data_IF_940322867936
#
_entry.id   IF_940322867936
#
_cell.length_a   1.000
_cell.length_b   1.000
_cell.length_c   1.000
_cell.angle_alpha   90.00
_cell.angle_beta   90.00
_cell.angle_gamma   90.00
#
_symmetry.space_group_name_H-M   'P 1'
#
loop_
_entity.id
_entity.type
_entity.pdbx_description
1 polymer ?
#
# COMPACT_ATOMS: atom_id res chain seq x y z
N UNK A 1 7.87 -26.19 13.64
CA UNK A 1 7.78 -24.14 12.83
C UNK A 1 7.36 -24.43 11.91
N UNK A 2 5.54 -24.23 11.66
CA UNK A 2 5.25 -24.14 10.58
C UNK A 2 5.31 -22.33 10.23
N UNK A 3 6.11 -21.97 8.90
CA UNK A 3 6.06 -20.71 8.48
C UNK A 3 4.39 -20.57 7.91
N UNK A 4 3.81 -19.16 8.48
CA UNK A 4 2.51 -19.00 8.43
C UNK A 4 3.21 -17.38 6.98
N UNK A 5 3.01 -17.95 5.55
CA UNK A 5 2.76 -17.17 4.25
C UNK A 5 1.65 -16.21 4.68
N UNK A 6 2.23 -15.18 4.88
CA UNK A 6 1.36 -14.20 5.12
C UNK A 6 0.73 -13.45 3.65
N UNK A 7 -0.72 -13.63 3.21
CA UNK A 7 -1.51 -13.20 2.38
C UNK A 7 -1.84 -11.98 2.59
N UNK A 8 -1.13 -10.84 2.61
CA UNK A 8 -1.46 -9.31 2.67
C UNK A 8 -2.72 -8.94 1.40
N UNK A 9 -4.06 -9.21 2.12
CA UNK A 9 -4.56 -8.34 1.14
C UNK A 9 -4.21 -6.68 0.66
N UNK A 10 -3.31 -6.63 -0.27
CA UNK A 10 -2.71 -4.79 0.09
C UNK A 10 -4.02 -4.31 -1.31
N UNK A 11 -4.56 -3.39 -0.63
CA UNK A 11 -5.65 -2.59 -1.59
C UNK A 11 -4.68 -1.28 -2.02
N UNK A 12 -4.62 -1.56 -3.70
CA UNK A 12 -3.37 -0.55 -4.25
C UNK A 12 -4.30 0.58 -4.73
N UNK A 13 -3.96 2.14 -4.58
CA UNK A 13 -4.54 2.97 -4.93
C UNK A 13 -3.62 3.73 -5.87
N UNK A 14 -3.93 3.52 -7.78
CA UNK A 14 -3.27 4.43 -8.22
C UNK A 14 -3.15 5.64 -8.16
N UNK A 15 -2.28 6.91 -8.19
CA UNK A 15 -2.52 8.14 -8.21
C UNK A 15 -1.79 9.10 -9.34
N UNK A 16 -3.27 8.91 -9.99
CA UNK A 16 -2.73 9.72 -11.14
C UNK A 16 -3.26 11.39 -10.21
N UNK A 17 -2.19 12.16 -10.94
CA UNK A 17 -2.24 13.29 -10.22
C UNK A 17 -3.14 14.60 -11.21
N UNK A 18 -3.51 13.77 -12.35
CA UNK A 18 -4.79 14.17 -12.68
C UNK A 18 -6.25 14.03 -12.80
N UNK A 19 -6.86 14.39 -11.81
CA UNK A 19 -8.40 14.07 -11.12
C UNK A 19 -9.08 13.37 -10.61
N UNK A 20 -9.11 13.77 -9.34
CA UNK A 20 -9.48 12.78 -8.14
C UNK A 20 -10.59 11.26 -8.12
N UNK A 21 -10.64 11.03 -8.89
CA UNK A 21 -11.42 9.71 -9.43
C UNK A 21 -10.55 8.32 -8.93
N UNK A 22 -10.78 7.32 -7.73
CA UNK A 22 -10.74 6.30 -7.23
C UNK A 22 -10.97 5.23 -8.50
N UNK A 23 -10.59 4.66 -8.77
CA UNK A 23 -10.59 3.55 -10.40
C UNK A 23 -10.80 1.68 -9.52
N UNK A 24 -12.18 1.86 -9.29
CA UNK A 24 -12.39 0.33 -8.59
C UNK A 24 -11.95 -0.88 -10.00
N UNK A 25 -10.53 -1.93 -9.32
CA UNK A 25 -10.51 -2.65 -10.60
C UNK A 25 -11.43 -3.67 -10.01
N UNK A 26 -12.58 -4.66 -10.65
CA UNK A 26 -13.39 -5.82 -10.69
C UNK A 26 -12.36 -6.62 -11.36
N UNK A 27 -12.15 -7.94 -10.17
CA UNK A 27 -11.18 -9.04 -11.05
C UNK A 27 -11.85 -10.25 -11.61
N UNK A 28 -13.23 -10.38 -12.10
CA UNK A 28 -13.61 -10.51 -12.59
C UNK A 28 -13.66 -10.86 -14.01
N UNK A 29 -12.86 -12.25 -14.40
CA UNK A 29 -13.13 -12.43 -16.28
C UNK A 29 -12.03 -12.18 -16.98
N UNK A 30 -11.45 -13.02 -17.58
CA UNK A 30 -10.39 -13.32 -18.48
C UNK A 30 -9.27 -12.53 -18.66
N UNK A 31 -7.75 -13.90 -17.97
CA UNK A 31 -6.55 -13.60 -18.99
C UNK A 31 -6.91 -14.90 -20.26
N UNK A 32 -7.19 -13.92 -21.50
CA UNK A 32 -7.19 -14.72 -22.87
C UNK A 32 -5.76 -14.00 -23.23
N UNK A 33 -5.00 -14.43 -23.47
CA UNK A 33 -3.37 -14.16 -23.97
C UNK A 33 -3.69 -14.46 -25.63
N UNK A 34 -3.31 -13.03 -25.91
CA UNK A 34 -2.85 -13.41 -27.51
C UNK A 34 -1.80 -12.35 -28.02
N UNK A 35 -0.98 -13.34 -28.20
CA UNK A 35 1.20 -12.90 -28.54
C UNK A 35 0.60 -12.88 -30.09
N UNK A 36 0.55 -11.45 -30.93
CA UNK A 36 0.93 -11.56 -32.47
C UNK A 36 1.98 -9.99 -32.59
N UNK A 37 2.56 -9.94 -33.08
CA UNK A 37 3.29 -9.00 -34.16
C UNK A 37 3.15 -9.16 -35.13
N UNK A 38 2.28 -8.17 -36.32
CA UNK A 38 2.60 -8.05 -37.57
C UNK A 38 2.50 -6.54 -38.24
N UNK A 39 3.46 -5.54 -38.75
CA UNK A 39 3.13 -4.39 -39.53
C UNK A 39 2.80 -4.10 -40.66
N UNK A 40 1.15 -3.52 -40.23
CA UNK A 40 0.83 -3.00 -41.17
C UNK A 40 -0.12 -1.93 -40.84
N UNK A 41 0.16 -0.48 -40.99
CA UNK A 41 -0.71 0.83 -40.75
C UNK A 41 -2.15 0.94 -40.59
N UNK A 42 -3.05 0.32 -39.46
CA UNK A 42 -4.37 0.56 -39.20
C UNK A 42 -4.29 1.01 -37.48
N UNK A 43 -3.24 1.89 -37.27
CA UNK A 43 -2.67 2.07 -35.76
C UNK A 43 -4.17 2.81 -35.11
N UNK A 44 -4.62 1.96 -34.16
CA UNK A 44 -5.15 2.50 -33.12
C UNK A 44 -4.81 3.84 -32.54
N UNK A 45 -5.64 4.76 -32.42
CA UNK A 45 -5.32 5.75 -31.63
C UNK A 45 -5.29 5.25 -30.52
N UNK A 46 -4.71 5.89 -29.08
CA UNK A 46 -4.55 5.56 -27.94
C UNK A 46 -6.08 5.85 -27.34
N UNK A 47 -7.16 5.67 -27.37
CA UNK A 47 -7.92 5.03 -25.57
C UNK A 47 -8.53 3.99 -26.00
N UNK A 48 -8.72 2.31 -25.91
CA UNK A 48 -9.83 1.23 -25.57
C UNK A 48 -9.29 0.55 -24.43
N UNK A 49 -8.46 0.31 -24.01
CA UNK A 49 -7.91 -0.43 -22.75
C UNK A 49 -6.88 0.52 -21.77
N UNK A 50 -7.29 0.81 -20.22
CA UNK A 50 -6.55 1.34 -19.30
C UNK A 50 -5.56 0.97 -19.36
N UNK A 51 -4.47 1.37 -19.01
CA UNK A 51 -2.99 1.58 -19.02
C UNK A 51 -2.68 -0.03 -17.99
N UNK A 52 -3.65 0.07 -17.02
CA UNK A 52 -3.51 -1.26 -15.73
C UNK A 52 -3.79 -2.28 -16.37
N UNK A 53 -4.56 -2.34 -17.19
CA UNK A 53 -5.03 -4.00 -18.33
C UNK A 53 -3.24 -4.58 -18.78
N UNK A 54 -2.82 -4.28 -18.95
CA UNK A 54 -1.26 -4.36 -20.01
C UNK A 54 -0.10 -3.92 -19.53
N UNK A 55 -0.08 -3.57 -18.32
CA UNK A 55 0.83 -3.38 -17.12
C UNK A 55 1.43 -4.35 -16.93
N UNK A 56 3.10 -4.43 -16.71
CA UNK A 56 3.80 -4.78 -16.10
C UNK A 56 4.36 -4.54 -14.67
N UNK A 57 3.71 -4.67 -14.28
CA UNK A 57 3.97 -4.54 -12.23
C UNK A 57 4.72 -5.08 -12.00
N UNK A 58 5.70 -4.15 -10.96
CA UNK A 58 6.87 -4.18 -9.96
C UNK A 58 6.44 -3.92 -8.66
N UNK A 59 6.59 -4.86 -8.08
CA UNK A 59 6.46 -5.02 -6.15
C UNK A 59 7.39 -4.57 -5.85
N UNK A 60 7.79 -3.42 -4.73
CA UNK A 60 8.97 -2.38 -4.64
C UNK A 60 8.83 -2.99 -2.99
N UNK A 61 9.77 -3.27 -1.74
CA UNK A 61 9.56 -3.01 -0.62
C UNK A 61 10.46 -2.12 -0.43
N UNK A 62 9.96 -0.88 -0.26
CA UNK A 62 11.15 0.03 -0.14
C UNK A 62 12.16 0.04 1.04
N UNK A 63 12.00 -0.30 2.15
CA UNK A 63 12.94 -0.32 2.97
C UNK A 63 14.57 -1.42 2.71
N UNK A 64 14.48 -2.37 1.72
CA UNK A 64 15.58 -3.02 1.28
C UNK A 64 15.63 -2.77 -0.17
N UNK A 65 15.29 -1.95 -0.90
CA UNK A 65 15.20 -1.83 -2.01
C UNK A 65 16.66 -1.17 -2.63
N UNK A 66 16.54 -0.07 -1.97
CA UNK A 66 17.96 0.85 -2.00
C UNK A 66 18.22 2.13 -1.10
N UNK A 67 19.49 1.97 -0.40
CA UNK A 67 19.89 3.06 0.63
C UNK A 67 20.04 3.88 -0.23
N UNK A 68 19.88 5.40 -0.24
CA UNK A 68 20.64 6.51 -0.71
C UNK A 68 21.32 7.00 -0.09
N UNK A 69 21.24 7.44 1.40
CA UNK A 69 21.46 8.18 2.54
C UNK A 69 22.62 7.96 3.02
N UNK A 70 22.54 6.24 3.18
CA UNK A 70 23.69 5.30 3.68
C UNK A 70 23.49 4.89 5.24
N UNK A 71 21.74 5.37 5.78
CA UNK A 71 21.69 4.70 6.96
C UNK A 71 21.58 3.47 7.55
N UNK A 72 21.29 2.57 6.29
CA UNK A 72 21.00 1.40 6.55
C UNK A 72 19.50 0.21 5.73
N UNK A 73 18.87 1.37 5.44
CA UNK A 73 17.59 1.53 5.47
C UNK A 73 17.26 2.00 3.50
N UNK A 74 16.39 1.20 2.93
CA UNK A 74 16.30 1.99 1.40
C UNK A 74 15.00 2.83 2.05
N UNK A 75 14.99 3.91 0.81
CA UNK A 75 14.39 5.37 1.42
C UNK A 75 13.90 5.50 -0.27
N UNK A 76 13.07 6.87 -0.47
CA UNK A 76 12.13 7.29 -1.40
C UNK A 76 13.03 7.58 -2.81
N UNK A 77 13.80 8.23 -1.79
CA UNK A 77 15.39 8.79 -3.40
C UNK A 77 15.94 7.91 -3.77
N UNK A 78 16.59 6.59 -2.97
CA UNK A 78 17.18 5.35 -3.72
C UNK A 78 15.97 4.81 -4.19
N UNK A 79 14.63 4.73 -4.30
CA UNK A 79 13.88 4.53 -5.32
C UNK A 79 13.54 5.36 -6.59
N UNK A 80 13.85 6.73 -6.78
CA UNK A 80 13.58 7.43 -7.38
C UNK A 80 15.39 7.64 -8.35
N UNK A 81 16.56 7.35 -7.78
CA UNK A 81 17.69 6.65 -8.50
C UNK A 81 17.22 5.53 -9.48
N UNK A 82 16.58 4.87 -9.16
CA UNK A 82 16.56 3.37 -9.85
C UNK A 82 15.46 3.32 -10.72
N UNK A 83 14.48 4.55 -10.73
CA UNK A 83 13.00 4.67 -11.83
C UNK A 83 13.64 4.45 -13.25
N UNK A 84 14.97 4.77 -13.34
CA UNK A 84 15.64 4.65 -15.19
C UNK A 84 15.99 3.09 -15.32
N UNK A 85 16.41 2.28 -14.27
CA UNK A 85 16.39 0.94 -14.59
C UNK A 85 15.13 0.06 -14.80
N UNK A 86 14.09 0.61 -13.49
CA UNK A 86 12.64 -0.17 -14.04
C UNK A 86 12.37 -0.13 -15.25
N UNK A 87 12.35 1.35 -16.13
CA UNK A 87 12.00 1.50 -17.27
C UNK A 87 13.13 0.75 -18.24
N UNK A 88 14.05 0.50 -18.02
CA UNK A 88 15.01 -0.58 -18.70
C UNK A 88 14.48 -1.82 -19.02
N UNK A 89 14.03 -2.64 -17.56
CA UNK A 89 13.50 -3.84 -17.71
C UNK A 89 11.89 -3.75 -18.42
N UNK A 90 11.42 -2.49 -19.29
CA UNK A 90 10.18 -2.25 -19.44
C UNK A 90 8.41 -2.99 -18.19
N UNK A 91 8.92 -2.61 -17.48
CA UNK A 91 8.14 -2.16 -16.22
C UNK A 91 7.35 -0.96 -16.63
N UNK A 92 6.19 -0.78 -16.73
CA UNK A 92 5.10 0.13 -16.85
C UNK A 92 4.41 0.74 -15.23
N UNK A 93 4.13 0.11 -14.26
CA UNK A 93 3.71 0.09 -13.10
C UNK A 93 4.40 -0.33 -12.21
N UNK A 94 4.83 0.67 -10.34
CA UNK A 94 4.96 0.01 -9.61
C UNK A 94 4.60 0.39 -8.37
N UNK A 95 4.39 -0.61 -7.76
CA UNK A 95 3.53 -0.67 -6.26
C UNK A 95 4.55 -0.80 -5.36
N UNK A 96 4.63 0.47 -4.22
CA UNK A 96 5.04 0.47 -3.23
C UNK A 96 4.54 -0.25 -1.84
N UNK A 97 5.09 -1.21 -0.98
CA UNK A 97 4.49 -1.75 -0.18
C UNK A 97 4.65 -0.36 1.12
N UNK A 98 4.11 -0.59 2.15
CA UNK A 98 3.62 1.46 3.28
C UNK A 98 4.97 1.86 3.41
N UNK A 99 4.54 3.34 2.72
CA UNK A 99 5.18 4.54 3.08
C UNK A 99 4.99 5.49 4.45
N UNK A 100 3.70 4.76 4.81
CA UNK A 100 3.33 5.77 5.75
C UNK A 100 3.54 5.86 7.31
N UNK A 101 3.53 6.62 7.92
CA UNK A 101 3.90 7.10 9.01
C UNK A 101 3.39 5.99 9.95
N UNK A 102 3.97 5.25 10.57
CA UNK A 102 4.01 3.20 11.87
C UNK A 102 4.87 3.62 12.68
N UNK A 103 4.65 3.06 13.27
CA UNK A 103 5.61 2.38 14.66
C UNK A 103 6.00 1.53 14.14
N UNK A 104 6.17 0.64 13.14
CA UNK A 104 6.72 -0.65 12.54
C UNK A 104 6.55 -2.10 13.36
N UNK A 105 5.55 -2.04 14.05
CA UNK A 105 5.32 -2.81 14.65
C UNK A 105 5.10 -4.12 13.43
N UNK A 106 4.42 -3.64 12.38
CA UNK A 106 4.01 -4.69 11.35
C UNK A 106 4.77 -4.20 9.87
N UNK A 107 5.72 -3.61 9.69
CA UNK A 107 6.53 -3.65 8.57
C UNK A 107 5.91 -2.43 7.94
N UNK A 108 5.18 -1.59 9.13
CA UNK A 108 4.66 -0.35 8.32
C UNK A 108 2.97 -0.05 7.39
N UNK A 109 2.65 -1.40 7.68
CA UNK A 109 1.22 -1.98 7.61
C UNK A 109 0.31 -1.60 9.12
N UNK A 110 0.72 -1.04 9.97
CA UNK A 110 0.17 -1.06 11.69
C UNK A 110 0.76 1.12 11.11
N UNK A 111 -0.22 1.71 10.49
CA UNK A 111 -0.19 2.64 10.68
C UNK A 111 -0.98 4.12 11.50
N UNK A 112 0.14 4.79 12.24
CA UNK A 112 -0.55 5.98 12.53
C UNK A 112 -1.00 7.57 11.88
N UNK A 113 -0.71 7.51 10.67
CA UNK A 113 -0.65 8.77 10.05
C UNK A 113 -0.93 8.81 8.67
N UNK A 114 -2.21 8.40 7.62
CA UNK A 114 -2.54 7.83 6.60
C UNK A 114 -2.03 9.03 5.51
N UNK A 115 -1.65 10.34 6.34
CA UNK A 115 -1.95 11.75 5.50
C UNK A 115 0.08 12.23 5.60
N UNK A 116 0.75 11.61 6.17
CA UNK A 116 2.63 11.53 6.30
C UNK A 116 3.30 10.44 5.64
N UNK A 117 4.46 10.69 5.33
CA UNK A 117 5.40 9.83 4.91
C UNK A 117 6.20 8.97 6.60
N UNK A 118 6.71 8.18 6.41
CA UNK A 118 7.46 7.62 7.95
C UNK A 118 9.27 8.19 7.38
N UNK A 119 9.55 9.17 8.01
CA UNK A 119 10.68 9.60 8.71
C UNK A 119 11.44 9.11 8.16
N UNK A 120 11.89 7.37 7.96
CA UNK A 120 12.87 6.40 7.49
C UNK A 120 12.78 6.38 6.12
N UNK A 121 11.81 6.45 5.59
CA UNK A 121 11.68 6.96 3.57
C UNK A 121 12.12 7.98 3.15
N UNK A 122 11.93 9.03 3.95
CA UNK A 122 11.99 10.66 4.04
C UNK A 122 10.91 11.50 3.88
N UNK A 123 10.24 12.04 3.07
CA UNK A 123 9.54 13.59 3.09
C UNK A 123 8.03 13.15 2.26
N UNK A 124 6.98 13.93 2.69
CA UNK A 124 6.08 14.28 1.09
C UNK A 124 6.71 14.94 0.60
N UNK A 125 7.55 15.76 -0.05
CA UNK A 125 7.83 16.33 -1.22
C UNK A 125 8.70 15.18 -1.96
N UNK A 126 9.61 14.22 -1.07
CA UNK A 126 10.02 13.51 -1.94
C UNK A 126 9.45 12.18 -2.80
N UNK A 127 7.93 11.79 -1.88
CA UNK A 127 6.66 10.89 -2.96
C UNK A 127 6.86 11.95 -3.96
N UNK A 128 6.48 13.37 -3.79
CA UNK A 128 5.95 14.46 -4.94
C UNK A 128 7.06 13.40 -5.77
N UNK A 129 7.93 14.05 -6.16
CA UNK A 129 9.51 13.82 -6.79
C UNK A 129 9.20 12.89 -6.97
N UNK A 130 8.89 11.30 -6.53
CA UNK A 130 8.81 10.32 -7.15
C UNK A 130 8.08 10.08 -8.34
N UNK A 131 6.50 10.23 -7.57
CA UNK A 131 5.77 10.47 -8.92
C UNK A 131 5.86 10.88 -10.00
N UNK A 132 6.54 12.47 -9.61
CA UNK A 132 6.80 13.03 -10.95
C UNK A 132 8.04 12.49 -11.83
N UNK A 133 9.11 11.87 -11.36
CA UNK A 133 10.15 11.50 -12.02
C UNK A 133 9.91 10.36 -12.66
N UNK A 134 8.78 9.30 -12.15
CA UNK A 134 8.01 8.04 -12.63
C UNK A 134 6.99 8.42 -13.99
N UNK A 135 6.44 9.49 -13.45
CA UNK A 135 5.36 9.92 -14.82
C UNK A 135 6.14 10.55 -15.89
N UNK A 136 7.14 10.99 -15.84
CA UNK A 136 8.33 11.75 -16.52
C UNK A 136 8.93 10.58 -17.57
N UNK A 137 9.06 9.28 -16.83
CA UNK A 137 9.55 7.75 -17.74
C UNK A 137 8.45 6.56 -18.00
N UNK A 138 6.84 7.46 -18.35
CA UNK A 138 5.90 6.83 -18.38
C UNK A 138 5.82 5.61 -17.59
N UNK A 139 6.42 5.85 -15.98
CA UNK A 139 5.71 4.63 -15.18
C UNK A 139 4.85 5.49 -14.10
N UNK A 140 3.94 4.25 -14.33
CA UNK A 140 2.38 4.42 -13.05
C UNK A 140 3.21 3.97 -11.75
N UNK A 141 2.97 5.35 -10.62
CA UNK A 141 2.71 5.02 -8.85
C UNK A 141 2.03 4.38 -8.46
N UNK A 142 1.85 3.25 -7.86
CA UNK A 142 0.76 3.09 -6.24
C UNK A 142 1.38 2.24 -5.48
N UNK A 143 0.16 3.41 -4.26
CA UNK A 143 0.54 3.44 -2.96
C UNK A 143 -0.44 2.31 -2.73
N UNK A 144 0.32 1.44 -1.29
CA UNK A 144 -0.30 0.17 -1.42
C UNK A 144 -0.98 1.05 0.49
N UNK A 145 -1.77 0.75 0.93
CA UNK A 145 -2.39 1.20 2.25
C UNK A 145 -3.60 -0.54 2.85
N UNK A 146 -3.76 -0.33 3.87
CA UNK A 146 -4.60 -1.22 4.82
C UNK A 146 -5.92 -0.62 5.17
N UNK A 147 -7.28 -0.55 4.51
CA UNK A 147 -8.54 -0.26 5.28
C UNK A 147 -8.78 -1.10 6.62
N UNK A 148 -7.98 -2.03 6.38
CA UNK A 148 -9.05 -3.12 8.17
C UNK A 148 -8.87 -2.22 9.16
N UNK A 149 -7.12 -1.86 9.81
CA UNK A 149 -7.28 -1.59 10.96
C UNK A 149 -6.16 -0.51 10.63
N UNK A 150 -6.17 -0.01 11.98
CA UNK A 150 -4.99 1.42 12.21
C UNK A 150 -3.59 0.97 13.63
N UNK A 151 -3.34 1.51 13.46
CA UNK A 151 -1.76 1.53 14.84
C UNK A 151 -2.96 1.86 16.23
N UNK A 152 -2.26 1.37 16.96
CA UNK A 152 -2.56 1.25 18.68
C UNK A 152 -2.27 2.79 18.70
N UNK A 153 -1.36 3.34 18.48
CA UNK A 153 -0.82 4.67 18.17
C UNK A 153 -1.78 6.22 17.53
N UNK A 154 -2.57 5.47 16.48
CA UNK A 154 -3.48 6.20 15.91
C UNK A 154 -4.31 7.23 16.55
N UNK A 155 -4.74 8.57 16.03
CA UNK A 155 -5.32 9.15 16.72
C UNK A 155 -6.88 8.82 16.89
N UNK A 156 -7.00 8.24 15.81
CA UNK A 156 -8.27 7.42 15.71
C UNK A 156 -8.79 6.97 16.50
N UNK A 157 -7.34 5.86 16.96
CA UNK A 157 -7.79 4.63 18.18
C UNK A 157 -7.66 5.60 19.74
N UNK A 158 -6.75 6.38 19.99
CA UNK A 158 -6.67 6.98 21.10
C UNK A 158 -7.98 8.05 21.52
N UNK A 159 -8.62 8.74 20.37
CA UNK A 159 -9.76 9.08 20.42
C UNK A 159 -10.81 8.10 20.41
N UNK A 160 -11.17 6.58 20.23
CA UNK A 160 -11.96 5.92 20.07
C UNK A 160 -11.81 5.69 21.76
N UNK A 161 -10.50 5.04 22.11
CA UNK A 161 -10.46 4.49 23.72
C UNK A 161 -11.02 5.86 24.85
N UNK A 162 -10.72 7.20 24.36
CA UNK A 162 -11.15 8.25 25.12
C UNK A 162 -12.68 8.12 25.24
N UNK A 163 -13.55 7.42 24.60
CA UNK A 163 -14.85 7.82 24.36
C UNK A 163 -15.25 8.88 23.81
N UNK A 164 -14.43 9.74 22.81
CA UNK A 164 -14.94 10.88 22.26
C UNK A 164 -15.94 10.51 20.91
N UNK A 165 -16.66 11.21 21.23
CA UNK A 165 -18.29 11.05 20.45
C UNK A 165 -17.96 10.47 19.05
N UNK A 166 -17.67 11.18 18.05
CA UNK A 166 -17.53 10.85 16.63
C UNK A 166 -16.65 9.68 16.50
N UNK A 167 -15.77 9.50 17.31
CA UNK A 167 -14.61 8.12 17.44
C UNK A 167 -14.93 6.97 18.34
N UNK A 168 -16.10 6.89 19.05
CA UNK A 168 -16.27 6.24 20.18
C UNK A 168 -16.13 4.66 18.98
N UNK A 169 -17.12 4.96 18.22
CA UNK A 169 -17.52 3.81 17.17
C UNK A 169 -16.54 3.19 16.32
N UNK A 170 -15.23 3.76 15.88
CA UNK A 170 -14.11 3.28 15.10
C UNK A 170 -13.63 2.34 14.84
N UNK A 171 -13.57 1.63 16.21
CA UNK A 171 -13.13 0.36 16.64
C UNK A 171 -13.98 -0.81 17.53
N UNK A 172 -14.39 -1.90 17.07
CA UNK A 172 -14.79 -3.03 17.41
C UNK A 172 -14.44 -3.63 18.81
N UNK A 173 -15.48 -2.46 19.57
CA UNK A 173 -15.33 -2.63 21.13
C UNK A 173 -16.36 -3.68 21.78
N UNK A 174 -15.78 -4.77 22.51
CA UNK A 174 -16.58 -5.69 23.27
C UNK A 174 -16.07 -6.01 24.51
N UNK A 175 -16.91 -6.11 25.23
CA UNK A 175 -16.92 -6.65 26.89
C UNK A 175 -16.45 -8.02 26.55
N UNK A 176 -15.39 -8.18 27.39
CA UNK A 176 -14.96 -9.52 28.13
C UNK A 176 -16.08 -10.29 28.74
N UNK A 177 -16.10 -11.63 28.71
CA UNK A 177 -17.04 -12.27 29.77
C UNK A 177 -16.30 -12.58 31.30
N UNK A 178 -16.68 -12.98 32.28
CA UNK A 178 -16.54 -13.39 33.47
C UNK A 178 -16.52 -15.28 33.44
N UNK A 179 -15.57 -15.72 33.96
CA UNK A 179 -15.53 -17.10 34.56
C UNK A 179 -16.74 -17.04 35.50
N UNK A 180 -17.12 -17.70 35.84
CA UNK A 180 -18.59 -17.72 37.35
C UNK A 180 -18.36 -18.60 38.07
N UNK A 181 -16.62 -19.29 37.81
CA UNK A 181 -16.50 -20.00 39.26
C UNK A 181 -15.23 -19.29 40.03
N UNK A 182 -14.24 -18.54 39.15
CA UNK A 182 -13.59 -17.75 39.86
C UNK A 182 -13.31 -16.65 39.68
N UNK A 183 -14.19 -16.23 38.66
CA UNK A 183 -14.19 -14.49 38.78
C UNK A 183 -12.85 -13.85 37.43
N UNK A 184 -12.30 -14.60 36.60
CA UNK A 184 -11.71 -14.24 35.68
C UNK A 184 -12.12 -13.99 34.34
N UNK A 185 -11.41 -12.58 34.21
CA UNK A 185 -12.03 -12.37 32.86
C UNK A 185 -11.84 -13.19 31.39
N UNK A 186 -12.04 -13.50 30.43
CA UNK A 186 -12.16 -14.27 29.30
C UNK A 186 -12.57 -12.87 27.96
N UNK A 187 -11.72 -13.42 27.51
CA UNK A 187 -11.89 -12.70 25.95
C UNK A 187 -14.04 -12.49 25.51
N UNK A 188 -13.90 -11.89 24.59
CA UNK A 188 -15.40 -12.06 24.14
C UNK A 188 -15.90 -13.53 23.43
N UNK A 189 -14.51 -13.75 22.77
CA UNK A 189 -14.78 -15.27 21.92
C UNK A 189 -13.26 -15.32 21.95
N UNK A 190 -13.54 -16.97 20.77
CA UNK A 190 -12.26 -17.71 20.96
C UNK A 190 -11.27 -17.25 19.22
N UNK A 191 -11.68 -16.20 19.04
CA UNK A 191 -11.19 -15.80 17.39
C UNK A 191 -9.65 -15.36 17.97
N UNK A 192 -8.69 -15.78 17.17
CA UNK A 192 -6.85 -16.09 17.22
C UNK A 192 -6.63 -14.67 16.45
N UNK A 193 -5.80 -14.11 16.96
CA UNK A 193 -4.65 -13.35 16.04
C UNK A 193 -4.25 -14.01 15.48
N UNK A 194 -4.13 -13.24 13.58
CA UNK A 194 -2.89 -13.83 12.75
C UNK A 194 -1.47 -13.24 13.13
#
# INVERSE_FOLDING_TARGET
>A
MKGATWLIVSLALCWDSAWGNVVKVNLDDTLKYNHVGVEGDDTPKPDEDDWWKNAVFYQIYPRSFRDNDRDGDGDLKGVIEKLPYLKELGITGAWLSPIFKSPEADQGYDVSDYRSINERFGTMADLTELVKEAHKLGLKIILDFVPNHTSDQHDWFQKSVAGTDRYKDYYVWKDGKYNKTNGVRLPPNNWVSS
#
